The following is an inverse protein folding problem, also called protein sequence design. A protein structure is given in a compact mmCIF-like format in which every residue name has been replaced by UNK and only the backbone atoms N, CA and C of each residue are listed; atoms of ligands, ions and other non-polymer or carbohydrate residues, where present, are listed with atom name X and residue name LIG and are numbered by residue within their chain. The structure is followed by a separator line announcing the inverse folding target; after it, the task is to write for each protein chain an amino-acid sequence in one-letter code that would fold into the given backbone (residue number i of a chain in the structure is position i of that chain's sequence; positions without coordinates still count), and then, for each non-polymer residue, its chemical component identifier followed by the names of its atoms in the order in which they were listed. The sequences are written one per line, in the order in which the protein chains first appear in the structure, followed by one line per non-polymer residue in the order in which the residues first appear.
data_IF_053231033509
#
_entry.id   IF_053231033509
#
_cell.length_a   1.000
_cell.length_b   1.000
_cell.length_c   1.000
_cell.angle_alpha   90.00
_cell.angle_beta   90.00
_cell.angle_gamma   90.00
#
_symmetry.space_group_name_H-M   'P 1'
#
loop_
_entity.id
_entity.type
_entity.pdbx_description
1 polymer ?
#
# COMPACT_ATOMS: atom_id res chain seq x y z
N UNK A 1 -1.83 -34.36 33.79
CA UNK A 1 -2.77 -33.74 33.23
C UNK A 1 -2.31 -32.69 32.36
N UNK A 2 -1.89 -33.56 30.79
CA UNK A 2 -0.82 -32.68 29.86
C UNK A 2 -2.22 -31.70 29.22
N UNK A 3 -2.19 -30.49 29.33
CA UNK A 3 -2.68 -29.76 28.59
C UNK A 3 -1.63 -29.52 27.30
N UNK A 4 -2.14 -29.86 26.28
CA UNK A 4 -1.31 -29.76 24.89
C UNK A 4 -2.07 -28.42 24.30
N UNK A 5 -1.29 -27.38 24.75
CA UNK A 5 -1.43 -26.27 24.10
C UNK A 5 -1.17 -26.33 22.34
N UNK A 6 -2.57 -26.99 21.44
CA UNK A 6 -2.89 -26.48 20.60
C UNK A 6 -2.74 -25.65 19.56
N UNK A 7 -1.40 -24.79 19.32
CA UNK A 7 -1.54 -23.29 18.87
C UNK A 7 -1.66 -24.19 17.66
N UNK A 8 -2.76 -24.10 17.05
CA UNK A 8 -3.04 -24.55 15.36
C UNK A 8 -2.84 -23.12 14.69
N UNK A 9 -1.27 -22.85 13.84
CA UNK A 9 -1.74 -21.65 13.06
C UNK A 9 -2.83 -21.47 12.35
N UNK A 10 -3.35 -20.69 12.89
CA UNK A 10 -4.32 -20.37 10.75
C UNK A 10 -3.94 -20.53 10.14
N UNK A 11 -4.23 -20.83 8.73
CA UNK A 11 -3.44 -20.92 8.00
C UNK A 11 -3.74 -19.43 7.15
N UNK A 12 -2.38 -18.93 6.55
CA UNK A 12 -2.53 -17.75 6.18
C UNK A 12 -3.72 -17.31 4.89
N UNK A 13 -4.93 -16.51 5.45
CA UNK A 13 -5.82 -16.19 4.63
C UNK A 13 -5.36 -15.39 3.77
N UNK A 14 -5.47 -16.46 2.54
CA UNK A 14 -4.84 -15.19 1.47
C UNK A 14 -6.52 -14.32 0.86
N UNK A 15 -5.85 -12.99 1.30
CA UNK A 15 -6.90 -12.00 1.06
C UNK A 15 -6.76 -11.80 -1.13
N UNK A 16 -7.82 -12.16 -0.98
CA UNK A 16 -8.64 -11.56 -2.60
C UNK A 16 -8.96 -10.25 -2.74
N UNK A 17 -8.06 -9.58 -3.50
CA UNK A 17 -8.71 -8.52 -3.88
C UNK A 17 -9.47 -8.47 -5.53
N UNK A 18 -10.42 -8.11 -5.59
CA UNK A 18 -11.24 -9.16 -6.39
C UNK A 18 -11.41 -8.10 -7.54
N UNK A 19 -11.23 -6.62 -7.16
CA UNK A 19 -10.74 -5.91 -9.07
C UNK A 19 -9.36 -5.55 -8.99
N UNK A 20 -8.44 -5.59 -8.79
CA UNK A 20 -6.74 -5.81 -8.82
C UNK A 20 -6.74 -7.27 -9.46
N UNK A 21 -6.12 -7.34 -10.82
CA UNK A 21 -5.72 -8.55 -11.43
C UNK A 21 -4.50 -8.95 -11.11
N UNK A 22 -3.41 -8.44 -11.09
CA UNK A 22 -2.12 -8.79 -10.34
C UNK A 22 -1.69 -7.70 -9.84
N UNK A 23 -1.39 -8.22 -8.57
CA UNK A 23 -0.15 -7.56 -7.79
C UNK A 23 1.22 -8.14 -7.81
N UNK A 24 1.95 -6.70 -7.99
CA UNK A 24 3.67 -7.12 -8.11
C UNK A 24 4.31 -6.55 -6.55
N UNK A 25 4.97 -7.27 -6.23
CA UNK A 25 6.04 -6.45 -5.11
C UNK A 25 6.91 -6.42 -5.32
N UNK A 26 7.77 -4.75 -4.87
CA UNK A 26 9.19 -4.58 -5.10
C UNK A 26 9.57 -4.85 -3.75
N UNK A 27 10.47 -5.67 -3.26
CA UNK A 27 11.29 -5.12 -2.12
C UNK A 27 12.86 -5.19 -2.05
N UNK A 28 13.18 -5.24 -0.86
CA UNK A 28 14.82 -4.98 -1.04
C UNK A 28 15.13 -5.51 0.63
N UNK A 29 16.65 -6.16 0.48
CA UNK A 29 17.24 -6.45 1.74
C UNK A 29 17.71 -5.55 2.46
N UNK A 30 18.01 -4.14 1.73
CA UNK A 30 18.64 -2.61 2.17
C UNK A 30 17.93 -2.14 1.66
N UNK A 31 18.12 -0.34 2.65
CA UNK A 31 17.26 0.72 2.56
C UNK A 31 18.59 1.25 0.82
N UNK A 32 18.16 2.43 1.00
CA UNK A 32 18.83 3.09 -0.44
C UNK A 32 19.24 2.92 -1.68
N UNK A 33 18.92 1.47 -1.61
CA UNK A 33 19.19 0.96 -3.03
C UNK A 33 18.06 1.55 -4.08
N UNK A 34 17.08 1.79 -4.27
CA UNK A 34 16.67 2.24 -5.35
C UNK A 34 15.02 1.83 -5.62
N UNK A 35 14.88 0.71 -4.57
CA UNK A 35 13.09 0.37 -4.66
C UNK A 35 12.11 0.75 -4.93
N UNK A 36 12.20 1.98 -4.20
CA UNK A 36 10.73 3.53 -4.65
C UNK A 36 11.41 3.58 -5.94
N UNK A 37 12.36 4.00 -6.53
CA UNK A 37 12.59 4.30 -8.16
C UNK A 37 11.77 3.38 -9.03
N UNK A 38 12.64 2.30 -8.85
CA UNK A 38 11.98 0.98 -9.61
C UNK A 38 10.91 0.83 -9.53
N UNK A 39 10.48 0.57 -8.41
CA UNK A 39 8.29 0.47 -8.18
C UNK A 39 7.47 1.45 -9.00
N UNK A 40 8.03 3.16 -8.81
CA UNK A 40 7.31 3.79 -9.69
C UNK A 40 7.82 4.07 -11.19
N UNK A 41 8.94 3.81 -11.68
CA UNK A 41 9.46 3.46 -12.61
C UNK A 41 8.21 2.39 -13.89
N UNK A 42 8.26 1.37 -12.77
CA UNK A 42 7.66 -0.01 -13.14
C UNK A 42 6.16 0.38 -13.17
N UNK A 43 5.53 1.31 -12.42
CA UNK A 43 4.25 1.93 -12.50
C UNK A 43 3.87 2.16 -13.78
N UNK A 44 4.63 3.63 -13.50
CA UNK A 44 4.21 4.29 -14.83
C UNK A 44 4.52 3.60 -16.21
N UNK A 45 5.42 2.45 -16.21
CA UNK A 45 5.71 1.86 -17.69
C UNK A 45 4.37 1.25 -18.03
N UNK A 46 3.80 -0.01 -17.27
CA UNK A 46 2.47 -0.16 -17.35
C UNK A 46 1.03 0.37 -17.58
N UNK A 47 1.03 1.73 -16.96
CA UNK A 47 0.38 2.72 -17.24
C UNK A 47 0.76 3.35 -18.44
N UNK A 48 1.36 3.77 -18.73
CA UNK A 48 2.41 4.30 -20.26
C UNK A 48 1.59 3.27 -21.59
N UNK A 49 1.87 1.64 -21.39
CA UNK A 49 1.64 0.74 -22.00
C UNK A 49 -0.31 0.46 -21.67
N UNK A 50 -1.25 1.28 -21.11
CA UNK A 50 -2.39 1.38 -21.36
C UNK A 50 -2.96 0.41 -20.23
N UNK A 51 -2.16 0.01 -19.32
CA UNK A 51 -2.72 -1.10 -18.28
C UNK A 51 -3.27 -0.09 -17.47
N UNK A 52 -3.82 0.02 -16.38
CA UNK A 52 -5.09 -0.12 -15.25
C UNK A 52 -4.04 0.00 -13.94
N UNK A 53 -3.17 1.07 -13.41
CA UNK A 53 -1.83 0.83 -12.51
C UNK A 53 -2.34 1.47 -11.41
N UNK A 54 -2.02 0.92 -9.92
CA UNK A 54 -1.91 1.33 -8.89
C UNK A 54 -0.47 1.45 -7.90
N UNK A 55 -0.05 2.17 -7.42
CA UNK A 55 0.83 2.30 -6.55
C UNK A 55 0.69 2.27 -5.20
N UNK A 56 1.52 1.52 -4.66
CA UNK A 56 1.02 1.60 -3.05
C UNK A 56 2.46 1.42 -2.48
N UNK A 57 2.95 2.84 -1.78
CA UNK A 57 3.95 2.35 -0.65
C UNK A 57 4.05 2.30 0.42
N UNK A 58 4.33 1.05 0.93
CA UNK A 58 4.18 0.42 2.07
C UNK A 58 5.92 1.09 2.95
N UNK A 59 6.99 1.19 2.48
CA UNK A 59 7.57 2.03 3.56
C UNK A 59 7.46 3.01 4.57
N UNK A 60 7.30 2.51 5.72
CA UNK A 60 6.83 3.41 6.99
C UNK A 60 8.22 4.24 6.99
N UNK A 61 9.72 4.27 7.21
CA UNK A 61 10.84 4.39 7.51
C UNK A 61 10.96 5.30 6.66
N UNK A 62 10.91 5.29 5.65
CA UNK A 62 11.89 6.46 4.44
C UNK A 62 10.41 6.60 3.41
N UNK A 63 9.15 6.77 3.23
CA UNK A 63 7.75 6.46 2.36
C UNK A 63 8.63 7.94 1.36
N UNK A 64 9.02 7.06 0.09
CA UNK A 64 9.53 7.89 -0.77
C UNK A 64 8.57 8.03 -1.91
N UNK A 65 7.56 7.72 -1.83
CA UNK A 65 6.58 7.73 -2.98
C UNK A 65 5.86 9.03 -2.89
N UNK A 66 5.38 9.63 -1.49
CA UNK A 66 4.73 11.00 -1.90
C UNK A 66 5.94 11.99 -2.30
N UNK A 67 7.10 11.96 -1.92
CA UNK A 67 8.53 13.06 -2.63
C UNK A 67 7.87 12.66 -4.20
N UNK A 68 8.44 11.73 -4.76
CA UNK A 68 8.32 11.45 -5.85
C UNK A 68 7.50 11.71 -7.04
N UNK A 69 6.26 11.58 -6.50
CA UNK A 69 5.08 11.94 -7.31
C UNK A 69 4.54 13.41 -6.76
N UNK A 70 5.23 14.54 -6.06
CA UNK A 70 4.71 15.90 -5.72
C UNK A 70 3.82 15.75 -4.74
N UNK A 71 3.68 14.96 -4.13
CA UNK A 71 2.29 14.81 -2.66
C UNK A 71 3.10 14.99 -1.89
N UNK A 72 3.74 15.24 -1.15
CA UNK A 72 4.40 15.83 -0.42
C UNK A 72 3.34 16.81 0.37
N UNK A 73 2.90 16.78 1.90
CA UNK A 73 2.27 17.52 2.92
C UNK A 73 0.26 17.83 2.14
N UNK A 74 0.56 16.39 1.59
CA UNK A 74 -0.89 16.40 1.09
C UNK A 74 -1.58 15.01 1.44
N UNK A 75 -2.73 14.97 2.07
CA UNK A 75 -3.59 14.00 2.41
C UNK A 75 -4.48 13.63 1.85
N UNK A 76 -5.04 12.40 1.46
CA UNK A 76 -5.70 11.68 0.68
C UNK A 76 -6.96 12.02 1.35
N UNK A 77 -8.31 12.12 0.97
CA UNK A 77 -9.58 12.42 1.18
C UNK A 77 -10.12 10.69 1.47
N UNK A 78 -11.07 11.24 2.72
CA UNK A 78 -11.94 9.81 2.41
C UNK A 78 -13.66 10.14 2.49
N UNK A 79 -14.15 9.26 1.75
CA UNK A 79 -15.45 9.29 0.57
C UNK A 79 -16.33 7.81 1.75
N UNK A 80 -17.36 8.44 2.05
CA UNK A 80 -18.52 7.17 2.53
C UNK A 80 -19.60 6.75 1.09
N UNK A 81 -19.02 5.56 1.48
CA UNK A 81 -19.90 4.67 0.03
C UNK A 81 -20.60 3.56 0.60
N UNK A 82 -21.93 3.38 0.53
CA UNK A 82 -22.85 2.31 0.88
C UNK A 82 -22.60 1.95 2.60
N UNK A 83 -22.37 2.77 3.16
CA UNK A 83 -21.82 2.29 5.02
C UNK A 83 -20.99 2.50 5.05
N UNK A 84 -19.47 2.18 4.01
CA UNK A 84 -18.50 1.78 4.60
C UNK A 84 -17.30 3.13 4.30
N UNK A 85 -16.76 3.98 4.61
CA UNK A 85 -15.63 4.88 4.32
C UNK A 85 -14.03 4.26 3.42
N UNK A 86 -13.98 4.66 2.33
CA UNK A 86 -13.00 4.53 1.51
C UNK A 86 -11.96 5.27 1.62
N UNK A 87 -10.32 5.19 1.18
CA UNK A 87 -9.86 6.07 0.94
C UNK A 87 -9.80 6.44 -0.87
N UNK A 88 -9.57 7.57 -1.38
CA UNK A 88 -9.46 8.14 -2.29
C UNK A 88 -8.01 8.11 -2.78
N UNK A 89 -7.60 7.24 -3.91
CA UNK A 89 -6.12 7.27 -4.11
C UNK A 89 -5.72 8.90 -4.47
N UNK A 90 -4.88 8.93 -5.03
CA UNK A 90 -4.48 10.13 -5.65
C UNK A 90 -3.67 9.78 -7.53
N UNK A 91 -4.33 10.64 -7.82
CA UNK A 91 -4.06 9.98 -9.45
C UNK A 91 -3.19 11.06 -10.02
N UNK A 92 -2.00 10.33 -10.24
CA UNK A 92 -0.79 10.85 -10.42
C UNK A 92 -0.17 10.03 -11.55
N UNK A 93 0.48 10.80 -13.00
CA UNK A 93 0.72 10.52 -14.07
C UNK A 93 -0.15 8.91 -14.84
N UNK A 94 -0.83 9.24 -14.77
CA UNK A 94 -2.03 7.74 -15.14
C UNK A 94 -2.06 6.69 -13.97
N UNK A 95 -1.49 6.94 -13.05
CA UNK A 95 -1.65 5.73 -11.47
C UNK A 95 -2.41 6.48 -10.56
N UNK A 96 -2.65 5.51 -9.88
CA UNK A 96 -3.07 5.62 -8.27
C UNK A 96 -2.36 5.04 -7.69
N UNK A 97 -2.08 6.37 -6.92
CA UNK A 97 -0.81 6.35 -6.11
C UNK A 97 -1.78 6.78 -4.49
N UNK A 98 -1.41 5.28 -3.27
CA UNK A 98 -1.13 5.77 -2.29
C UNK A 98 0.18 5.16 -1.21
N UNK A 99 0.89 6.45 -0.33
CA UNK A 99 1.75 6.03 0.54
C UNK A 99 0.68 5.66 2.45
N UNK A 100 2.03 4.70 3.17
CA UNK A 100 1.58 4.54 4.07
C UNK A 100 2.01 6.16 4.87
N UNK A 101 2.79 6.62 4.30
CA UNK A 101 3.65 7.59 4.50
C UNK A 101 2.49 9.54 4.28
N UNK A 102 1.36 8.85 3.67
CA UNK A 102 0.30 10.01 4.47
C UNK A 102 -0.53 10.01 5.81
N UNK A 103 -0.34 8.68 5.91
CA UNK A 103 -0.87 8.55 7.33
C UNK A 103 0.13 8.48 8.77
N UNK A 104 1.00 8.45 8.65
CA UNK A 104 2.25 8.79 9.51
C UNK A 104 3.06 10.12 9.74
N UNK A 105 3.16 10.71 10.82
CA UNK A 105 3.59 10.89 11.46
C UNK A 105 5.40 10.95 11.61
N UNK A 106 5.88 11.34 10.63
CA UNK A 106 7.79 11.04 11.07
C UNK A 106 8.33 11.10 12.14
N UNK A 107 7.45 12.07 13.03
CA UNK A 107 8.18 11.62 14.88
C UNK A 107 7.40 10.46 15.19
N UNK A 108 6.28 9.82 14.70
CA UNK A 108 6.02 8.74 15.41
C UNK A 108 6.00 7.73 14.24
N UNK A 109 7.06 7.61 13.72
CA UNK A 109 7.18 6.51 12.74
C UNK A 109 8.13 5.34 13.50
N UNK A 110 8.92 5.60 14.47
CA UNK A 110 9.34 4.59 15.13
C UNK A 110 8.81 3.72 16.17
N UNK A 111 7.08 4.24 16.70
CA UNK A 111 6.66 3.91 17.11
C UNK A 111 5.80 2.48 16.35
N UNK A 112 5.71 2.04 15.60
CA UNK A 112 5.21 1.96 14.27
C UNK A 112 5.58 0.22 14.48
N UNK A 113 5.42 -0.61 15.10
CA UNK A 113 6.14 -2.04 15.15
C UNK A 113 4.61 -3.08 14.44
N UNK A 114 5.46 -3.85 13.46
CA UNK A 114 5.03 -5.30 13.04
C UNK A 114 3.86 -5.46 12.80
N UNK A 115 2.80 -5.42 14.07
CA UNK A 115 1.22 -6.00 13.57
C UNK A 115 0.45 -4.76 13.49
N UNK A 116 1.10 -3.75 13.97
CA UNK A 116 0.12 -2.32 13.32
C UNK A 116 1.06 -1.90 12.17
N UNK A 117 1.74 -2.15 11.58
CA UNK A 117 1.85 -2.00 10.04
C UNK A 117 1.05 -3.22 9.05
N UNK A 118 1.19 -4.03 9.46
CA UNK A 118 0.88 -5.33 8.42
C UNK A 118 -0.69 -4.61 8.76
N UNK A 119 -1.55 -4.21 9.59
CA UNK A 119 -3.17 -3.93 9.87
C UNK A 119 -3.02 -2.47 8.84
N UNK A 120 -2.23 -1.76 8.99
CA UNK A 120 -2.35 -0.76 8.35
C UNK A 120 -2.07 -0.52 7.04
N UNK A 121 -1.16 -1.89 6.32
CA UNK A 121 -0.93 -2.21 4.96
C UNK A 121 -2.26 -3.08 4.53
N UNK A 122 -3.14 -3.61 4.93
CA UNK A 122 -4.03 -4.44 5.14
C UNK A 122 -5.47 -3.30 4.90
N UNK A 123 -5.79 -2.32 5.79
CA UNK A 123 -6.52 -1.45 5.54
C UNK A 123 -6.24 -0.35 4.30
N UNK A 124 -4.94 -0.29 3.51
CA UNK A 124 -4.94 0.67 3.03
C UNK A 124 -5.05 -0.45 1.33
N UNK A 125 -4.60 -1.93 1.53
CA UNK A 125 -5.35 -2.25 0.54
C UNK A 125 -6.41 -2.43 -0.02
N UNK A 126 -7.56 -2.43 1.11
CA UNK A 126 -8.94 -3.06 0.96
C UNK A 126 -9.80 -2.03 1.17
N UNK A 127 -9.40 -0.44 1.97
CA UNK A 127 -10.29 1.04 1.65
C UNK A 127 -9.85 1.93 0.98
N UNK A 128 -8.91 1.37 0.01
CA UNK A 128 -8.88 2.23 -0.74
C UNK A 128 -9.87 1.93 -2.33
N UNK A 129 -9.86 2.84 -2.67
CA UNK A 129 -10.88 3.22 -3.59
C UNK A 129 -10.08 3.10 -4.90
N UNK A 130 -9.46 2.00 -5.56
CA UNK A 130 -8.63 1.72 -6.28
C UNK A 130 -9.56 1.35 -7.42
N UNK A 131 -10.88 1.20 -7.85
CA UNK A 131 -11.70 0.96 -9.15
C UNK A 131 -10.86 -0.52 -9.62
N UNK A 132 -10.78 -1.00 -10.80
CA UNK A 132 -10.66 -1.65 -11.47
C UNK A 132 -9.10 -1.72 -11.84
N UNK A 133 -7.89 -2.55 -11.42
CA UNK A 133 -6.85 -2.72 -11.89
C UNK A 133 -6.36 -3.58 -12.24
N UNK A 134 -5.29 -3.65 -13.52
CA UNK A 134 -4.62 -4.52 -14.68
C UNK A 134 -3.83 -5.04 -13.18
N UNK A 135 -2.66 -3.90 -12.66
CA UNK A 135 -1.70 -4.08 -11.75
C UNK A 135 -1.79 -3.24 -10.43
#
# INVERSE_FOLDING_TARGET
MNEQCNTAKKPFEKTRLPNIKNLLIVASGKGGVGKSTVAAVLALSLAREGYATGLLDADIHGPSVPTLFHLNNQRPLSMEKEGKIWIEPFDRYGIKVISIGFFIDPSQSLLWRGRMVSNALKQLLNDTDWGELDY
#
